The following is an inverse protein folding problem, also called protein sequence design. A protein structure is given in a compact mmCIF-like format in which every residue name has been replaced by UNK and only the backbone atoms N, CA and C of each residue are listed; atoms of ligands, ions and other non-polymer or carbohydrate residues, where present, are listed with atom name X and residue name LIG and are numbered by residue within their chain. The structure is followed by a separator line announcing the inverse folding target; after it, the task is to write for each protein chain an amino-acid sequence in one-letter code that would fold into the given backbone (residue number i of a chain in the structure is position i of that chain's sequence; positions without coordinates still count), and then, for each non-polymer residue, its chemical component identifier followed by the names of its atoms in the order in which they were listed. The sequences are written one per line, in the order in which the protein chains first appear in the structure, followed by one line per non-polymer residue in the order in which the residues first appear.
data_IF_095320435639
#
_entry.id   IF_095320435639
#
_cell.length_a   1.000
_cell.length_b   1.000
_cell.length_c   1.000
_cell.angle_alpha   90.00
_cell.angle_beta   90.00
_cell.angle_gamma   90.00
#
_symmetry.space_group_name_H-M   'P 1'
#
loop_
_entity.id
_entity.type
_entity.pdbx_description
1 polymer ?
#
# COMPACT_ATOMS: atom_id res chain seq x y z
N UNK A 1 46.55 -17.07 -52.26
CA UNK A 1 46.23 -18.74 -51.46
C UNK A 1 46.11 -17.83 -50.61
N UNK A 2 45.26 -17.41 -49.70
CA UNK A 2 44.91 -16.78 -48.59
C UNK A 2 44.41 -18.10 -47.32
N UNK A 3 45.23 -17.88 -46.47
CA UNK A 3 45.26 -18.51 -45.37
C UNK A 3 43.83 -17.58 -44.41
N UNK A 4 42.26 -18.63 -44.64
CA UNK A 4 41.38 -18.45 -43.24
C UNK A 4 41.80 -18.70 -41.94
N UNK A 5 42.02 -17.96 -41.05
CA UNK A 5 42.13 -18.03 -39.94
C UNK A 5 40.97 -18.39 -39.30
N UNK A 6 40.81 -19.83 -38.63
CA UNK A 6 39.78 -19.95 -37.62
C UNK A 6 39.57 -19.19 -36.41
N UNK A 7 38.44 -18.13 -36.20
CA UNK A 7 38.34 -17.81 -35.07
C UNK A 7 37.82 -18.90 -34.02
N UNK A 8 38.53 -19.57 -33.04
CA UNK A 8 37.90 -20.28 -31.91
C UNK A 8 36.90 -19.00 -30.99
N UNK A 9 35.74 -19.89 -31.45
CA UNK A 9 34.94 -19.09 -30.39
C UNK A 9 35.34 -19.52 -28.53
N UNK A 10 35.63 -18.66 -28.11
CA UNK A 10 35.57 -19.22 -26.43
C UNK A 10 33.92 -18.93 -26.20
N UNK A 11 33.43 -20.03 -25.57
CA UNK A 11 32.10 -19.67 -25.18
C UNK A 11 32.14 -18.72 -23.85
N UNK A 12 31.54 -17.59 -23.87
CA UNK A 12 31.51 -16.66 -22.68
C UNK A 12 31.00 -17.08 -21.52
N UNK A 13 31.53 -17.78 -20.61
CA UNK A 13 30.64 -17.82 -19.40
C UNK A 13 31.00 -16.92 -18.86
N UNK A 14 30.09 -16.11 -19.12
CA UNK A 14 29.02 -14.93 -18.51
C UNK A 14 29.52 -14.61 -16.70
N UNK A 15 29.95 -15.52 -16.02
CA UNK A 15 30.02 -15.51 -14.54
C UNK A 15 30.74 -15.90 -13.72
N UNK A 16 31.71 -15.76 -13.62
CA UNK A 16 32.36 -16.07 -12.12
C UNK A 16 32.06 -16.82 -11.06
N UNK A 17 32.15 -18.18 -10.32
CA UNK A 17 31.70 -18.32 -9.46
C UNK A 17 31.25 -17.70 -8.07
N UNK A 18 30.05 -17.53 -7.80
CA UNK A 18 29.97 -17.19 -6.29
C UNK A 18 30.83 -17.83 -5.27
N UNK A 19 31.43 -16.35 -4.66
CA UNK A 19 32.17 -16.47 -3.33
C UNK A 19 31.28 -17.24 -2.19
N UNK A 20 31.76 -17.93 -1.42
CA UNK A 20 30.75 -18.55 -0.87
C UNK A 20 31.03 -17.24 0.56
N UNK A 21 31.93 -16.74 1.19
CA UNK A 21 32.02 -15.66 2.10
C UNK A 21 31.02 -14.54 1.99
N UNK A 22 31.37 -13.96 0.82
CA UNK A 22 30.60 -12.59 0.32
C UNK A 22 29.77 -12.29 -0.89
N UNK A 23 29.39 -13.60 -1.04
CA UNK A 23 28.09 -13.71 -1.25
C UNK A 23 27.80 -13.09 -2.88
N UNK A 24 29.20 -12.49 -3.54
CA UNK A 24 30.03 -11.76 -4.30
C UNK A 24 30.44 -12.58 -5.63
N UNK A 25 30.30 -12.00 -6.86
CA UNK A 25 30.77 -13.06 -7.89
C UNK A 25 32.37 -12.13 -7.84
N UNK A 26 33.37 -12.92 -8.45
CA UNK A 26 34.59 -12.10 -8.95
C UNK A 26 34.58 -11.68 -10.46
N UNK A 27 35.07 -10.45 -10.26
CA UNK A 27 35.07 -9.45 -11.93
C UNK A 27 36.27 -10.55 -12.37
N UNK A 28 37.53 -10.56 -11.76
CA UNK A 28 38.83 -10.76 -12.15
C UNK A 28 38.91 -12.67 -12.35
N UNK A 29 39.74 -13.16 -13.29
CA UNK A 29 39.92 -14.81 -13.34
C UNK A 29 40.61 -15.06 -11.83
N UNK A 30 40.06 -16.47 -11.87
CA UNK A 30 40.60 -17.05 -10.85
C UNK A 30 42.13 -17.47 -10.92
N UNK A 31 42.63 -16.87 -9.94
CA UNK A 31 44.02 -17.15 -9.23
C UNK A 31 43.77 -18.30 -8.91
N UNK A 32 44.29 -19.46 -8.94
CA UNK A 32 44.48 -20.57 -8.76
C UNK A 32 45.27 -20.56 -7.49
N UNK A 33 44.94 -21.05 -6.23
CA UNK A 33 45.51 -20.39 -4.77
C UNK A 33 47.06 -21.30 -4.65
N UNK A 34 47.05 -22.32 -5.35
CA UNK A 34 48.23 -23.20 -5.06
C UNK A 34 49.34 -23.00 -5.95
N UNK A 35 49.70 -21.35 -6.06
CA UNK A 35 50.79 -20.97 -6.51
C UNK A 35 50.74 -19.23 -5.60
N UNK A 36 50.84 -18.70 -4.66
CA UNK A 36 52.44 -18.25 -4.75
C UNK A 36 53.49 -18.16 -3.20
N UNK A 37 53.97 -19.32 -2.62
CA UNK A 37 54.66 -19.08 -1.08
C UNK A 37 55.77 -18.13 -1.26
N UNK A 38 55.56 -17.07 -2.08
CA UNK A 38 56.58 -15.81 -2.01
C UNK A 38 56.22 -15.36 -0.89
N UNK A 39 57.54 -15.75 0.16
CA UNK A 39 57.94 -14.92 0.74
C UNK A 39 58.94 -13.56 -0.07
N UNK A 40 59.08 -12.47 0.81
CA UNK A 40 59.83 -11.65 0.19
C UNK A 40 58.53 -10.60 -0.26
N UNK A 41 58.25 -9.31 0.11
CA UNK A 41 58.02 -8.17 -0.48
C UNK A 41 58.79 -7.15 -1.32
N UNK A 42 58.39 -7.57 -2.73
CA UNK A 42 59.02 -7.00 -4.01
C UNK A 42 57.19 -5.86 -4.48
N UNK A 43 57.98 -4.95 -5.01
CA UNK A 43 56.78 -4.32 -5.84
C UNK A 43 55.87 -4.78 -6.87
N UNK A 44 54.99 -5.57 -6.82
CA UNK A 44 54.50 -6.52 -7.68
C UNK A 44 54.52 -5.87 -9.31
N UNK A 45 55.64 -6.80 -10.01
CA UNK A 45 55.59 -6.25 -11.32
C UNK A 45 54.44 -6.81 -12.66
N UNK A 46 53.53 -7.70 -12.40
CA UNK A 46 52.36 -7.99 -12.74
C UNK A 46 51.17 -7.80 -12.08
N UNK A 47 49.93 -7.90 -13.13
CA UNK A 47 48.72 -7.50 -12.72
C UNK A 47 48.29 -8.68 -11.68
N UNK A 48 48.39 -9.99 -12.39
CA UNK A 48 47.57 -11.50 -10.99
C UNK A 48 49.04 -11.10 -10.18
N UNK A 49 50.27 -10.66 -9.68
CA UNK A 49 50.75 -10.54 -8.71
C UNK A 49 50.47 -9.39 -7.60
N UNK A 50 49.41 -8.73 -8.31
CA UNK A 50 49.33 -7.01 -7.73
C UNK A 50 47.96 -7.86 -6.94
N UNK A 51 47.08 -8.58 -7.55
CA UNK A 51 45.82 -9.00 -7.11
C UNK A 51 45.96 -9.86 -5.99
N UNK A 52 46.88 -11.10 -6.22
CA UNK A 52 47.33 -11.73 -5.01
C UNK A 52 47.77 -10.95 -3.77
N UNK A 53 48.61 -9.94 -3.83
CA UNK A 53 48.44 -9.08 -2.69
C UNK A 53 47.70 -8.38 -2.50
N UNK A 54 46.59 -7.90 -2.99
CA UNK A 54 45.88 -7.19 -2.62
C UNK A 54 44.58 -7.92 -1.62
N UNK A 55 44.89 -9.37 -2.02
CA UNK A 55 43.63 -10.49 -1.74
C UNK A 55 44.56 -10.48 -0.11
N UNK A 56 45.49 -11.05 -0.15
CA UNK A 56 46.16 -11.21 1.02
C UNK A 56 46.00 -10.19 2.05
N UNK A 57 46.29 -9.16 1.89
CA UNK A 57 45.59 -7.75 2.50
C UNK A 57 44.77 -7.65 2.87
N UNK A 58 43.88 -7.51 1.82
CA UNK A 58 42.03 -8.15 2.33
C UNK A 58 41.74 -8.62 3.68
N UNK A 59 42.75 -9.95 3.26
CA UNK A 59 41.96 -10.77 4.31
C UNK A 59 42.49 -10.66 5.65
N UNK A 60 43.45 -9.92 5.62
CA UNK A 60 44.42 -9.29 6.89
C UNK A 60 43.76 -8.14 7.60
N UNK A 61 42.31 -7.95 6.32
CA UNK A 61 41.84 -7.31 7.14
C UNK A 61 40.19 -6.92 7.62
N UNK A 62 39.81 -6.22 8.86
CA UNK A 62 38.03 -6.52 9.67
C UNK A 62 37.45 -6.42 8.17
N UNK A 63 36.98 -7.44 7.72
CA UNK A 63 35.56 -7.70 6.54
C UNK A 63 34.80 -6.37 7.59
N UNK A 64 34.35 -6.11 8.20
CA UNK A 64 33.53 -4.72 9.15
C UNK A 64 34.19 -4.08 9.75
N UNK A 65 34.11 -2.50 9.47
CA UNK A 65 34.17 -1.48 10.41
C UNK A 65 32.94 -0.64 10.54
N UNK A 66 32.20 -0.50 12.01
CA UNK A 66 31.83 0.76 12.36
C UNK A 66 32.71 2.06 12.78
N UNK A 67 32.85 2.92 11.84
CA UNK A 67 33.24 4.21 12.69
C UNK A 67 32.45 4.37 13.32
N UNK A 68 32.44 4.74 14.77
CA UNK A 68 31.80 5.46 15.65
C UNK A 68 31.57 7.13 15.19
N UNK A 69 30.79 7.57 14.69
CA UNK A 69 29.99 8.41 14.52
C UNK A 69 30.18 9.72 15.72
N UNK A 70 30.80 9.68 16.53
CA UNK A 70 30.48 11.23 17.35
C UNK A 70 29.95 11.83 16.69
N UNK A 71 28.12 12.09 16.85
CA UNK A 71 26.92 12.99 16.53
C UNK A 71 27.51 14.25 17.39
N UNK A 72 27.94 15.25 17.37
CA UNK A 72 27.71 16.79 17.77
C UNK A 72 26.10 16.87 17.40
N UNK A 73 25.56 16.29 18.41
CA UNK A 73 23.83 16.62 18.05
C UNK A 73 23.12 16.97 17.29
N UNK A 74 23.15 16.32 15.74
CA UNK A 74 21.60 16.76 14.79
C UNK A 74 20.74 16.95 16.10
N UNK A 75 20.16 17.92 16.86
CA UNK A 75 18.46 17.66 16.90
C UNK A 75 18.02 16.98 16.10
N UNK A 76 17.94 15.48 16.19
CA UNK A 76 16.99 14.75 15.59
C UNK A 76 15.88 15.07 16.34
N UNK A 77 15.04 16.12 15.93
CA UNK A 77 13.65 16.67 16.09
C UNK A 77 12.90 14.90 16.08
N UNK A 78 12.98 14.03 16.87
CA UNK A 78 12.08 12.45 16.96
C UNK A 78 11.00 13.00 16.10
N UNK A 79 10.53 12.54 14.77
CA UNK A 79 9.04 12.66 13.93
C UNK A 79 8.86 12.05 14.85
N UNK A 80 7.71 12.93 15.90
CA UNK A 80 6.08 12.32 16.66
C UNK A 80 5.71 11.43 15.64
N UNK A 81 5.60 9.92 15.62
CA UNK A 81 4.48 9.48 14.92
C UNK A 81 3.15 9.98 15.51
N UNK A 82 2.27 10.50 14.58
CA UNK A 82 1.18 11.26 14.97
C UNK A 82 -0.08 10.06 15.30
N UNK A 83 0.39 9.69 16.46
CA UNK A 83 -0.24 8.87 17.71
C UNK A 83 -0.58 9.63 18.57
N UNK A 84 -1.71 10.32 18.34
CA UNK A 84 -2.52 10.65 19.46
C UNK A 84 -3.08 9.70 20.34
N UNK A 85 -2.58 9.59 21.67
CA UNK A 85 -2.78 8.71 22.51
C UNK A 85 -4.30 7.99 22.60
N UNK A 86 -4.38 6.93 23.05
CA UNK A 86 -5.74 6.52 23.13
C UNK A 86 -5.88 6.83 24.57
N UNK A 87 -6.21 8.28 25.01
CA UNK A 87 -6.66 8.14 26.67
C UNK A 87 -8.20 8.52 26.20
N UNK A 88 -8.94 7.26 26.41
CA UNK A 88 -10.45 6.61 26.71
C UNK A 88 -10.46 5.42 26.71
N UNK A 89 -10.62 4.63 28.25
CA UNK A 89 -11.00 3.76 27.97
C UNK A 89 -12.54 3.11 27.69
N UNK A 90 -12.07 2.47 26.04
CA UNK A 90 -13.08 1.68 25.20
C UNK A 90 -13.86 1.12 26.02
N UNK A 91 -15.28 1.57 25.77
CA UNK A 91 -16.55 0.35 26.30
C UNK A 91 -16.30 -0.50 24.43
N UNK A 92 -15.73 -1.57 24.51
CA UNK A 92 -15.89 -2.49 23.30
C UNK A 92 -16.86 -2.10 22.44
N UNK A 93 -17.09 -1.44 21.50
CA UNK A 93 -17.71 -1.39 20.72
C UNK A 93 -17.68 -2.42 19.69
N UNK A 94 -17.16 -3.20 19.61
CA UNK A 94 -16.61 -4.21 18.82
C UNK A 94 -17.76 -5.31 18.45
N UNK A 95 -18.80 -5.58 19.44
CA UNK A 95 -19.98 -6.08 19.06
C UNK A 95 -21.05 -4.96 18.65
N UNK A 96 -21.38 -4.01 18.26
CA UNK A 96 -22.14 -3.51 17.72
C UNK A 96 -21.67 -2.99 16.34
N UNK A 97 -20.65 -2.59 15.94
CA UNK A 97 -19.61 -3.06 14.93
C UNK A 97 -19.90 -3.92 14.31
N UNK A 98 -19.69 -5.34 15.09
CA UNK A 98 -19.82 -6.59 14.30
C UNK A 98 -21.24 -6.64 13.54
N UNK A 99 -22.46 -6.38 14.08
CA UNK A 99 -23.92 -5.99 14.14
C UNK A 99 -24.23 -5.38 12.85
N UNK A 100 -23.69 -4.32 12.67
CA UNK A 100 -23.18 -3.46 11.71
C UNK A 100 -22.65 -4.04 10.31
N UNK A 101 -21.76 -4.91 10.62
CA UNK A 101 -20.80 -5.72 8.98
C UNK A 101 -21.86 -6.48 8.96
N UNK A 102 -22.21 -7.19 9.35
CA UNK A 102 -23.66 -8.47 9.27
C UNK A 102 -24.37 -7.95 8.69
N UNK A 103 -25.14 -6.83 8.77
CA UNK A 103 -26.39 -6.08 7.94
C UNK A 103 -25.93 -5.50 6.14
N UNK A 104 -24.18 -4.88 6.91
CA UNK A 104 -23.75 -4.74 5.21
C UNK A 104 -23.16 -5.95 4.57
N UNK A 105 -23.30 -6.85 4.88
CA UNK A 105 -22.97 -8.16 4.21
C UNK A 105 -23.80 -8.89 3.65
N UNK A 106 -25.07 -9.05 4.36
CA UNK A 106 -26.52 -9.38 4.02
C UNK A 106 -27.02 -8.13 2.97
N UNK A 107 -26.94 -7.31 2.29
CA UNK A 107 -27.66 -6.00 1.97
C UNK A 107 -26.23 -6.79 0.42
N UNK A 108 -24.62 -6.26 0.64
CA UNK A 108 -24.12 -6.69 -0.35
C UNK A 108 -24.20 -8.19 -1.28
N UNK A 109 -24.55 -9.46 -0.55
CA UNK A 109 -25.20 -10.61 -1.25
C UNK A 109 -26.25 -10.36 -1.91
N UNK A 110 -27.42 -9.07 -1.72
CA UNK A 110 -28.45 -8.99 -2.55
C UNK A 110 -28.21 -8.14 -3.43
N UNK A 111 -26.97 -7.02 -3.79
CA UNK A 111 -26.38 -6.30 -4.52
C UNK A 111 -25.76 -7.06 -5.86
N UNK A 112 -25.00 -8.30 -5.21
CA UNK A 112 -24.65 -8.73 -6.32
C UNK A 112 -25.07 -9.83 -6.72
N UNK A 113 -25.89 -10.06 -6.58
CA UNK A 113 -27.26 -11.45 -7.48
C UNK A 113 -28.39 -10.18 -7.67
N UNK A 114 -28.04 -8.97 -7.75
CA UNK A 114 -29.25 -8.10 -8.49
C UNK A 114 -29.52 -8.38 -9.70
N UNK A 115 -30.58 -8.42 -10.64
CA UNK A 115 -30.65 -9.08 -11.61
C UNK A 115 -29.90 -7.81 -13.01
N UNK A 116 -29.50 -8.31 -13.58
CA UNK A 116 -28.69 -7.64 -14.96
C UNK A 116 -29.76 -6.82 -15.48
N UNK A 117 -31.01 -7.48 -15.72
CA UNK A 117 -32.22 -6.68 -16.53
C UNK A 117 -33.06 -4.96 -16.08
N UNK A 118 -32.75 -5.78 -14.97
CA UNK A 118 -32.96 -3.98 -13.64
C UNK A 118 -31.69 -3.45 -13.49
N UNK A 119 -30.80 -3.74 -14.47
CA UNK A 119 -29.82 -2.31 -14.28
C UNK A 119 -30.28 -1.07 -15.21
N UNK A 120 -29.94 0.12 -14.70
CA UNK A 120 -30.39 1.41 -15.25
C UNK A 120 -29.10 1.63 -16.23
N UNK A 121 -29.29 2.13 -17.73
CA UNK A 121 -28.24 2.11 -18.75
C UNK A 121 -27.56 3.77 -17.85
N UNK A 122 -25.87 4.02 -18.29
CA UNK A 122 -25.66 4.94 -18.04
C UNK A 122 -26.05 6.57 -18.38
N UNK A 123 -26.69 6.27 -19.79
CA UNK A 123 -27.39 7.54 -20.17
C UNK A 123 -28.77 7.83 -18.63
N UNK A 124 -28.75 7.42 -18.10
CA UNK A 124 -29.34 7.45 -16.68
C UNK A 124 -29.08 8.02 -15.24
N UNK A 125 -27.94 7.97 -14.82
CA UNK A 125 -26.69 7.89 -13.91
C UNK A 125 -26.40 9.34 -14.03
N UNK A 126 -26.39 10.06 -13.50
CA UNK A 126 -25.56 11.14 -13.07
C UNK A 126 -23.88 11.29 -13.95
N UNK A 127 -23.63 12.25 -14.67
CA UNK A 127 -22.37 12.03 -15.31
C UNK A 127 -21.43 12.81 -14.69
N UNK A 128 -22.00 13.78 -13.80
CA UNK A 128 -20.64 14.52 -13.16
C UNK A 128 -20.98 14.39 -11.94
N UNK A 129 -19.89 14.53 -10.82
CA UNK A 129 -20.02 14.87 -9.36
C UNK A 129 -20.98 15.90 -9.02
N UNK A 130 -21.01 16.70 -9.66
CA UNK A 130 -21.86 17.94 -9.10
C UNK A 130 -23.59 17.61 -9.20
N UNK A 131 -23.45 16.57 -10.46
CA UNK A 131 -25.06 16.12 -10.46
C UNK A 131 -25.26 14.35 -9.69
N UNK A 132 -23.77 14.47 -9.28
CA UNK A 132 -24.55 13.49 -7.78
C UNK A 132 -24.28 13.99 -6.78
N UNK A 133 -23.84 15.23 -6.56
CA UNK A 133 -24.25 15.82 -5.21
C UNK A 133 -25.78 16.44 -4.93
N UNK A 134 -26.07 16.89 -6.40
CA UNK A 134 -27.37 17.26 -6.51
C UNK A 134 -28.61 15.85 -6.27
N UNK A 135 -28.14 15.07 -6.83
CA UNK A 135 -28.95 13.60 -6.35
C UNK A 135 -29.15 13.11 -5.13
N UNK A 136 -27.76 12.89 -4.51
CA UNK A 136 -27.69 12.47 -3.25
C UNK A 136 -28.30 13.13 -1.95
N UNK A 137 -29.14 14.71 -2.20
CA UNK A 137 -29.11 15.53 -1.37
C UNK A 137 -30.85 15.29 -1.82
N UNK A 138 -31.55 15.27 -2.93
CA UNK A 138 -32.28 15.86 -3.22
C UNK A 138 -33.40 14.28 -3.38
N UNK A 139 -32.85 13.19 -3.60
CA UNK A 139 -33.24 11.56 -4.02
C UNK A 139 -32.73 10.72 -3.11
N UNK A 140 -33.91 9.93 -2.77
CA UNK A 140 -33.53 8.35 -1.43
C UNK A 140 -33.03 7.42 -2.56
N UNK A 141 -31.60 6.85 -2.09
CA UNK A 141 -31.17 5.63 -2.64
C UNK A 141 -31.99 4.33 -3.44
N UNK A 142 -31.92 4.00 -4.48
CA UNK A 142 -32.93 2.99 -4.97
C UNK A 142 -31.76 1.83 -5.52
N UNK A 143 -32.19 0.74 -5.20
CA UNK A 143 -31.36 -0.37 -5.72
C UNK A 143 -31.12 -0.24 -6.95
N UNK A 144 -32.06 0.09 -7.89
CA UNK A 144 -31.23 -0.15 -9.63
C UNK A 144 -30.29 0.72 -9.52
N UNK A 145 -30.22 1.95 -8.92
CA UNK A 145 -28.95 3.30 -9.02
C UNK A 145 -27.93 2.27 -8.49
N UNK A 146 -27.46 2.21 -7.27
CA UNK A 146 -26.77 1.77 -6.35
C UNK A 146 -25.92 0.46 -7.02
N UNK A 147 -26.69 -0.51 -7.49
CA UNK A 147 -26.12 -1.33 -8.22
C UNK A 147 -25.90 -0.79 -9.54
N UNK A 148 -25.57 -0.11 -10.37
CA UNK A 148 -25.61 0.56 -11.58
C UNK A 148 -24.09 1.11 -11.39
N UNK A 149 -24.12 1.92 -9.91
CA UNK A 149 -23.12 2.63 -10.07
C UNK A 149 -21.49 2.16 -10.04
N UNK A 150 -20.65 2.69 -10.64
CA UNK A 150 -19.07 1.65 -10.68
C UNK A 150 -18.51 2.58 -9.39
N UNK A 151 -17.65 1.70 -8.88
CA UNK A 151 -16.24 1.90 -8.43
C UNK A 151 -15.73 3.10 -8.10
N UNK A 152 -15.34 3.83 -9.30
CA UNK A 152 -14.14 4.85 -9.33
C UNK A 152 -15.73 5.64 -8.75
N UNK A 153 -16.61 5.81 -9.23
CA UNK A 153 -17.66 7.14 -9.14
C UNK A 153 -17.89 7.31 -7.52
N UNK A 154 -18.36 5.81 -6.29
CA UNK A 154 -18.33 5.73 -5.41
C UNK A 154 -17.33 6.42 -4.62
N UNK A 155 -16.09 5.89 -5.18
CA UNK A 155 -15.07 6.42 -4.17
C UNK A 155 -14.76 7.89 -4.22
N UNK A 156 -14.92 8.35 -5.42
CA UNK A 156 -15.07 10.40 -5.85
C UNK A 156 -16.25 10.89 -4.90
N UNK A 157 -17.49 9.71 -4.78
CA UNK A 157 -18.26 10.53 -3.71
C UNK A 157 -18.00 10.20 -2.08
N UNK A 158 -17.39 9.54 -1.93
CA UNK A 158 -17.08 9.21 -0.39
C UNK A 158 -15.48 10.63 -0.38
N UNK A 159 -14.61 10.53 -1.07
CA UNK A 159 -13.82 11.93 -1.16
C UNK A 159 -14.24 13.03 -0.74
N UNK A 160 -15.42 13.27 -1.21
CA UNK A 160 -15.83 15.06 -1.73
C UNK A 160 -17.09 14.67 -0.17
N UNK A 161 -17.72 13.84 0.17
CA UNK A 161 -18.98 13.74 0.98
C UNK A 161 -19.05 14.20 1.97
N UNK A 162 -18.13 14.53 3.18
CA UNK A 162 -17.88 15.10 3.85
C UNK A 162 -17.81 17.41 3.41
N UNK A 163 -17.59 17.13 2.72
CA UNK A 163 -18.13 18.87 1.91
C UNK A 163 -19.23 19.25 1.45
N UNK A 164 -20.06 17.95 1.39
CA UNK A 164 -20.95 18.09 0.79
C UNK A 164 -22.56 17.87 1.43
N UNK A 165 -21.98 17.91 2.79
CA UNK A 165 -22.95 17.47 4.12
C UNK A 165 -23.75 18.71 4.35
N UNK A 166 -25.25 18.72 4.29
CA UNK A 166 -26.22 19.80 4.15
C UNK A 166 -27.13 19.69 5.50
N UNK A 167 -27.27 20.23 6.40
CA UNK A 167 -27.93 20.00 7.43
C UNK A 167 -29.09 19.76 7.51
N UNK A 168 -30.02 19.97 6.25
CA UNK A 168 -31.13 20.09 5.62
C UNK A 168 -31.63 18.37 4.79
N UNK A 169 -30.67 17.56 4.45
CA UNK A 169 -30.49 16.90 3.67
C UNK A 169 -29.47 15.36 4.13
N UNK A 170 -29.11 15.44 5.50
CA UNK A 170 -28.22 14.79 6.27
C UNK A 170 -28.91 13.31 6.49
N UNK A 171 -29.85 13.26 6.55
CA UNK A 171 -30.66 11.46 6.82
C UNK A 171 -30.46 11.19 5.77
N UNK A 172 -30.77 11.85 4.35
CA UNK A 172 -30.62 11.29 2.95
C UNK A 172 -29.45 10.88 2.51
N UNK A 173 -28.86 11.56 2.83
CA UNK A 173 -26.89 11.65 2.46
C UNK A 173 -26.69 10.27 3.46
N UNK A 174 -26.68 9.91 4.73
CA UNK A 174 -26.55 9.26 5.43
C UNK A 174 -26.81 8.01 4.62
N UNK A 175 -28.07 7.53 4.45
CA UNK A 175 -28.66 6.36 3.79
C UNK A 175 -27.75 6.56 2.29
N UNK A 176 -27.32 7.23 1.78
CA UNK A 176 -26.67 7.29 0.19
C UNK A 176 -25.11 6.85 0.61
N UNK A 177 -24.38 7.43 2.04
CA UNK A 177 -23.59 6.14 2.13
C UNK A 177 -23.58 5.00 2.63
N UNK A 178 -24.55 4.49 3.67
CA UNK A 178 -24.71 3.48 4.24
C UNK A 178 -24.63 2.33 2.60
N UNK A 179 -25.54 2.52 1.70
CA UNK A 179 -26.11 2.12 0.75
C UNK A 179 -24.81 1.76 -0.23
N UNK A 180 -23.94 2.86 -0.36
CA UNK A 180 -22.30 2.96 -0.95
C UNK A 180 -21.66 1.71 -0.25
N UNK A 181 -21.20 2.06 1.58
CA UNK A 181 -20.56 0.84 2.20
C UNK A 181 -20.84 -0.43 1.85
N UNK A 182 -21.78 -0.59 1.38
CA UNK A 182 -22.58 -1.98 1.21
C UNK A 182 -22.43 -2.65 -0.43
N UNK A 183 -22.25 -1.73 -1.39
CA UNK A 183 -22.15 -1.78 -2.77
C UNK A 183 -20.64 -1.95 -3.03
N UNK A 184 -19.66 -1.38 -1.98
CA UNK A 184 -17.95 -1.61 -1.93
C UNK A 184 -17.76 -3.13 -2.07
N UNK A 185 -16.78 -3.61 -3.00
CA UNK A 185 -16.65 -4.91 -3.46
C UNK A 185 -15.33 -5.84 -2.03
N UNK A 186 -15.05 -6.83 -2.14
CA UNK A 186 -14.28 -8.03 -1.65
C UNK A 186 -12.52 -7.10 -1.18
N UNK A 187 -12.47 -7.12 -2.58
CA UNK A 187 -10.93 -6.50 -2.65
C UNK A 187 -10.69 -5.08 -3.10
N UNK A 188 -9.68 -4.57 -2.39
CA UNK A 188 -9.64 -3.05 -2.87
C UNK A 188 -8.33 -2.57 -2.40
N UNK A 189 -8.01 -2.21 -3.62
CA UNK A 189 -6.43 -1.31 -3.92
C UNK A 189 -5.74 -0.60 -2.51
N UNK A 190 -4.75 -0.77 -2.22
CA UNK A 190 -4.58 0.33 -1.08
C UNK A 190 -4.50 1.77 -0.80
N UNK A 191 -4.71 2.41 -2.58
CA UNK A 191 -5.14 3.50 -2.68
C UNK A 191 -6.20 3.87 -2.03
N UNK A 192 -7.43 2.94 -2.89
CA UNK A 192 -8.74 3.00 -2.30
C UNK A 192 -9.30 2.73 -0.68
N UNK A 193 -8.61 1.89 -0.15
CA UNK A 193 -8.59 1.97 1.46
C UNK A 193 -8.04 3.83 1.92
N UNK A 194 -7.13 3.98 1.56
CA UNK A 194 -6.26 5.22 2.15
C UNK A 194 -7.39 6.06 1.61
N UNK A 195 -8.25 6.27 0.80
CA UNK A 195 -9.49 6.87 0.50
C UNK A 195 -10.49 7.18 1.55
N UNK A 196 -11.09 5.39 1.53
CA UNK A 196 -11.53 5.14 2.09
C UNK A 196 -11.40 5.54 3.77
N UNK A 197 -10.27 5.54 4.23
CA UNK A 197 -9.80 5.67 5.98
C UNK A 197 -9.95 7.32 5.57
N UNK A 198 -9.21 8.42 4.89
CA UNK A 198 -9.46 9.76 4.77
C UNK A 198 -11.24 10.34 4.81
N UNK A 199 -11.66 9.56 4.34
CA UNK A 199 -13.12 9.92 3.95
C UNK A 199 -14.10 9.53 5.65
N UNK A 200 -13.79 8.40 6.30
CA UNK A 200 -13.70 8.08 7.70
C UNK A 200 -13.50 9.38 8.86
N UNK A 201 -12.11 9.54 8.34
CA UNK A 201 -11.78 10.56 9.33
C UNK A 201 -12.42 11.98 9.16
N UNK A 202 -12.79 12.10 7.82
CA UNK A 202 -13.71 13.45 7.62
C UNK A 202 -15.14 13.24 7.98
N UNK A 203 -15.23 12.02 8.05
CA UNK A 203 -16.95 11.92 8.28
C UNK A 203 -17.18 11.98 10.06
N UNK A 204 -16.15 11.81 10.71
CA UNK A 204 -15.45 11.54 12.47
C UNK A 204 -15.06 13.32 12.70
N UNK A 205 -14.94 14.50 12.09
CA UNK A 205 -14.33 15.44 12.16
C UNK A 205 -15.38 16.49 12.02
N UNK A 206 -16.68 15.81 10.75
CA UNK A 206 -17.73 16.81 10.42
C UNK A 206 -19.00 16.59 10.89
N UNK A 207 -20.26 17.07 11.33
CA UNK A 207 -21.02 16.87 11.69
C UNK A 207 -21.07 15.50 12.98
N UNK A 208 -20.63 15.80 13.77
CA UNK A 208 -20.23 15.05 14.96
C UNK A 208 -22.02 15.19 16.02
N UNK A 209 -22.38 16.14 15.51
CA UNK A 209 -23.43 16.03 16.63
C UNK A 209 -25.02 15.35 16.14
N UNK A 210 -24.67 14.68 14.60
CA UNK A 210 -25.65 13.93 14.00
C UNK A 210 -26.06 12.74 13.88
N UNK A 211 -26.58 11.80 14.42
CA UNK A 211 -26.40 10.22 14.93
C UNK A 211 -27.05 9.44 13.40
N UNK A 212 -27.59 10.10 12.42
CA UNK A 212 -27.17 8.94 11.20
C UNK A 212 -26.08 9.08 10.77
N UNK A 213 -25.72 10.20 10.52
CA UNK A 213 -24.02 10.72 10.10
C UNK A 213 -22.87 9.71 10.83
N UNK A 214 -23.26 9.88 11.88
CA UNK A 214 -22.17 8.61 12.98
C UNK A 214 -22.38 7.46 12.75
N UNK A 215 -23.66 7.00 12.44
CA UNK A 215 -24.20 5.29 12.02
C UNK A 215 -23.18 5.17 10.90
N UNK A 216 -23.27 6.11 9.88
CA UNK A 216 -22.80 5.91 8.76
C UNK A 216 -21.40 5.54 8.34
N UNK A 217 -20.91 6.78 9.51
CA UNK A 217 -19.21 6.15 9.80
C UNK A 217 -19.25 5.17 10.12
N UNK A 218 -19.52 4.74 11.54
CA UNK A 218 -19.44 3.57 12.17
C UNK A 218 -19.82 2.35 11.54
N UNK A 219 -20.72 2.43 10.64
CA UNK A 219 -20.80 1.81 9.25
C UNK A 219 -19.54 1.24 8.48
N UNK A 220 -19.00 2.24 7.65
CA UNK A 220 -17.75 2.61 6.94
C UNK A 220 -16.41 2.20 7.65
N UNK A 221 -16.24 2.10 9.03
CA UNK A 221 -15.53 1.83 10.06
C UNK A 221 -15.66 0.24 10.23
N UNK A 222 -16.92 -0.38 10.08
CA UNK A 222 -16.82 -1.69 10.79
C UNK A 222 -16.51 -2.18 9.17
N UNK A 223 -17.28 -1.70 7.93
CA UNK A 223 -16.69 -2.42 7.16
C UNK A 223 -14.88 -2.21 6.71
N UNK A 224 -14.15 -1.45 7.16
CA UNK A 224 -12.83 -1.42 7.44
C UNK A 224 -12.13 -2.01 8.06
N UNK A 225 -12.30 -2.42 9.16
CA UNK A 225 -11.64 -3.34 10.28
C UNK A 225 -12.10 -4.68 9.90
N UNK A 226 -13.42 -5.20 9.25
CA UNK A 226 -13.88 -6.45 9.17
C UNK A 226 -13.53 -6.92 8.00
N UNK A 227 -13.89 -6.20 6.98
CA UNK A 227 -13.64 -6.48 5.37
C UNK A 227 -12.04 -6.47 4.93
N UNK A 228 -11.55 -5.31 5.48
CA UNK A 228 -10.39 -5.15 5.10
C UNK A 228 -9.48 -5.05 5.91
N UNK A 229 -9.39 -5.15 6.90
CA UNK A 229 -8.50 -5.92 8.27
C UNK A 229 -7.60 -4.77 8.52
N UNK A 230 -8.58 -3.51 8.54
CA UNK A 230 -7.65 -2.23 9.05
C UNK A 230 -8.11 -2.27 10.72
N UNK A 231 -7.51 -3.54 11.73
CA UNK A 231 -7.32 -3.21 13.02
C UNK A 231 -6.76 -2.03 13.62
N UNK A 232 -6.24 -0.99 13.28
CA UNK A 232 -5.57 0.52 13.57
C UNK A 232 -7.07 0.94 13.86
N UNK A 233 -8.37 0.79 13.43
CA UNK A 233 -9.00 1.95 13.80
C UNK A 233 -10.34 1.44 14.79
N UNK A 234 -9.89 -0.03 15.48
CA UNK A 234 -10.74 -0.36 16.14
C UNK A 234 -10.63 0.84 17.83
#
# INVERSE_FOLDING_TARGET
MAMKRKRVFHKSQATAPLDDETNQRCAFPEIIENQVDSQDIGIPLDGLDYLAAVRKEAQSLNSFKSAGIKLEKPESIPHKPLYTDPTHSVCSQEPLLKDLYHIVEEKNKKLTTYPLDLLLDNSTLPSTLQQWRHTIANKIPSWPIIASTDLATILDIFENCAYWLENDSLDVQSQWLFCFCCKLPDILNGEDISTLRSALRSLRSTHTTFPSIQTSASTLNAVLVFRYGQNDLL
#
